data_IF_775187910145
#
_entry.id   IF_775187910145
#
_cell.length_a   1.000
_cell.length_b   1.000
_cell.length_c   1.000
_cell.angle_alpha   90.00
_cell.angle_beta   90.00
_cell.angle_gamma   90.00
#
_symmetry.space_group_name_H-M   'P 1'
#
loop_
_entity.id
_entity.type
_entity.pdbx_description
1 polymer ?
#
# COMPACT_ATOMS: atom_id res chain seq x y z
N UNK A 1 -8.37 -15.00 -16.45
CA UNK A 1 -8.31 -15.92 -15.34
C UNK A 1 -8.86 -14.57 -14.44
N UNK A 2 -10.64 -14.48 -13.19
CA UNK A 2 -11.18 -14.00 -13.02
C UNK A 2 -10.84 -14.08 -11.60
N UNK A 3 -10.33 -12.50 -10.96
CA UNK A 3 -9.82 -12.83 -9.90
C UNK A 3 -11.02 -13.07 -8.85
N UNK A 4 -10.39 -14.07 -8.09
CA UNK A 4 -10.70 -14.87 -6.87
C UNK A 4 -11.17 -13.60 -5.72
N UNK A 5 -12.22 -13.22 -4.99
CA UNK A 5 -11.90 -12.49 -4.09
C UNK A 5 -11.09 -12.91 -2.94
N UNK A 6 -10.16 -12.09 -2.85
CA UNK A 6 -8.97 -12.00 -2.36
C UNK A 6 -9.55 -12.66 -0.40
N UNK A 7 -9.54 -13.88 -0.29
CA UNK A 7 -9.52 -14.37 1.45
C UNK A 7 -8.46 -14.15 2.30
N UNK A 8 -8.76 -12.66 2.79
CA UNK A 8 -7.88 -12.21 3.52
C UNK A 8 -7.69 -12.88 5.10
N UNK A 9 -9.17 -13.16 5.00
CA UNK A 9 -9.65 -14.06 6.80
C UNK A 9 -8.62 -15.42 6.88
N UNK A 10 -8.12 -16.18 5.34
CA UNK A 10 -6.93 -16.53 6.05
C UNK A 10 -5.35 -16.07 6.65
N UNK A 11 -5.25 -14.85 6.66
CA UNK A 11 -4.45 -14.53 7.38
C UNK A 11 -3.68 -14.81 8.90
N UNK A 12 -2.89 -15.07 9.43
CA UNK A 12 -2.46 -14.95 10.72
C UNK A 12 -2.93 -13.53 11.22
N UNK A 13 -2.80 -13.52 12.98
CA UNK A 13 -3.21 -12.60 13.03
C UNK A 13 -1.84 -11.49 13.53
N UNK A 14 -1.00 -12.38 13.35
CA UNK A 14 0.61 -11.79 13.26
C UNK A 14 1.11 -11.05 12.37
N UNK A 15 0.67 -11.26 10.79
CA UNK A 15 0.93 -11.01 9.46
C UNK A 15 0.12 -9.26 9.68
N UNK A 16 -1.41 -9.34 10.01
CA UNK A 16 -2.18 -8.57 10.55
C UNK A 16 -1.40 -7.50 11.16
N UNK A 17 -1.21 -7.63 12.29
CA UNK A 17 -0.91 -7.15 13.15
C UNK A 17 0.75 -5.95 13.11
N UNK A 18 1.06 -7.03 11.94
CA UNK A 18 2.98 -6.14 11.32
C UNK A 18 2.31 -4.92 10.22
N UNK A 19 1.27 -5.61 9.29
CA UNK A 19 1.00 -4.74 8.12
C UNK A 19 0.23 -3.61 8.84
N UNK A 20 -0.30 -3.38 9.69
CA UNK A 20 -1.26 -2.06 10.48
C UNK A 20 0.22 -1.70 11.18
N UNK A 21 0.75 -1.77 11.80
CA UNK A 21 1.47 -1.38 12.84
C UNK A 21 1.86 0.07 12.56
N UNK A 22 2.61 0.42 11.42
CA UNK A 22 3.07 1.38 11.35
C UNK A 22 1.80 2.60 10.82
N UNK A 23 0.61 2.16 10.40
CA UNK A 23 -0.21 3.32 10.01
C UNK A 23 -0.74 3.92 11.08
N UNK A 24 -1.95 5.85 10.73
CA UNK A 24 -2.13 6.06 11.75
C UNK A 24 -3.81 5.62 12.08
N UNK A 25 -4.12 5.94 13.37
CA UNK A 25 -5.24 5.31 14.23
C UNK A 25 -6.22 5.35 13.17
N UNK A 26 -6.12 6.36 12.23
CA UNK A 26 -7.94 6.42 11.30
C UNK A 26 -7.40 5.24 10.21
N UNK A 27 -6.23 5.47 9.58
CA UNK A 27 -6.24 4.41 8.88
C UNK A 27 -6.28 2.42 8.95
N UNK A 28 -5.73 2.47 10.12
CA UNK A 28 -6.03 1.56 10.56
C UNK A 28 -7.28 0.97 10.81
N UNK A 29 -8.52 1.83 11.35
CA UNK A 29 -10.02 1.36 11.65
C UNK A 29 -10.62 1.25 10.04
N UNK A 30 -10.12 1.87 8.36
CA UNK A 30 -10.09 1.59 7.51
C UNK A 30 -9.77 0.20 7.03
N UNK A 31 -8.54 -0.03 7.08
CA UNK A 31 -7.51 -1.02 6.68
C UNK A 31 -8.46 -2.22 7.11
N UNK A 32 -8.98 -2.53 8.31
CA UNK A 32 -9.13 -3.04 9.35
C UNK A 32 -10.52 -3.58 8.80
N UNK A 33 -11.77 -2.38 8.58
CA UNK A 33 -12.70 -2.77 8.10
C UNK A 33 -13.01 -3.52 6.75
N UNK A 34 -11.96 -3.78 5.91
CA UNK A 34 -11.86 -4.92 4.56
C UNK A 34 -12.56 -4.38 3.70
N UNK A 35 -13.34 -3.27 3.29
CA UNK A 35 -14.55 -2.72 2.38
C UNK A 35 -13.14 -1.68 1.55
N UNK A 36 -12.14 -1.69 1.91
CA UNK A 36 -11.36 -1.08 0.54
C UNK A 36 -10.50 -1.83 0.07
N UNK A 37 -9.66 -1.80 -1.07
CA UNK A 37 -8.79 -2.28 -1.94
C UNK A 37 -7.24 -1.43 -1.13
N UNK A 38 -6.42 -2.40 -0.70
CA UNK A 38 -5.12 -2.07 -0.19
C UNK A 38 -4.32 -1.91 -1.46
N UNK A 39 -3.43 -1.18 -1.54
CA UNK A 39 -2.50 -1.77 -2.72
C UNK A 39 -1.02 -1.21 -2.28
N UNK A 40 -0.34 -1.88 -2.15
CA UNK A 40 1.29 -1.79 -2.35
C UNK A 40 2.21 -1.56 -3.21
N UNK A 41 2.77 -0.61 -2.85
CA UNK A 41 4.12 -0.18 -4.35
C UNK A 41 5.17 -0.58 -3.35
N UNK A 42 6.08 -1.88 -4.43
CA UNK A 42 7.26 -1.92 -4.08
C UNK A 42 8.01 -1.61 -5.64
N UNK A 43 9.29 -0.39 -5.08
CA UNK A 43 9.98 -0.03 -5.99
C UNK A 43 11.52 -1.15 -6.09
N UNK A 44 12.22 -0.71 -6.87
CA UNK A 44 13.60 -1.20 -7.21
C UNK A 44 14.55 0.27 -7.11
N UNK A 45 13.51 1.29 -6.70
CA UNK A 45 14.55 2.61 -6.67
C UNK A 45 15.43 2.18 -5.61
N UNK A 46 16.71 2.45 -5.94
CA UNK A 46 17.85 2.30 -4.48
C UNK A 46 19.08 3.71 -4.89
N UNK A 47 19.46 4.33 -4.15
CA UNK A 47 20.20 5.69 -4.20
C UNK A 47 21.68 5.64 -4.66
N UNK A 48 21.97 4.08 -3.92
CA UNK A 48 23.72 3.53 -4.30
C UNK A 48 23.95 3.66 -6.18
N UNK A 49 23.11 2.81 -6.70
CA UNK A 49 22.80 2.47 -7.97
C UNK A 49 22.34 3.41 -9.39
N UNK A 50 23.19 4.07 -9.71
CA UNK A 50 22.64 5.01 -10.77
C UNK A 50 21.64 4.50 -11.80
N UNK A 51 21.84 3.09 -12.15
CA UNK A 51 20.96 2.97 -13.04
C UNK A 51 19.34 2.73 -12.70
N UNK A 52 19.25 2.77 -11.24
CA UNK A 52 18.09 2.59 -10.13
C UNK A 52 17.52 4.37 -10.31
N UNK A 53 18.12 5.50 -10.81
CA UNK A 53 18.07 6.60 -10.87
C UNK A 53 16.39 7.20 -11.35
N UNK A 54 16.11 6.08 -12.62
CA UNK A 54 15.01 6.20 -13.66
C UNK A 54 13.80 6.23 -12.77
N UNK A 55 13.74 5.19 -11.63
CA UNK A 55 12.68 4.94 -10.67
C UNK A 55 12.30 5.73 -9.67
N UNK A 56 12.93 6.89 -10.11
CA UNK A 56 12.83 8.04 -8.20
C UNK A 56 11.77 8.37 -8.25
N UNK A 57 10.82 8.43 -8.69
CA UNK A 57 9.92 9.67 -9.44
C UNK A 57 8.44 8.32 -9.42
N UNK A 58 8.47 7.05 -10.24
CA UNK A 58 7.44 6.12 -9.99
C UNK A 58 7.12 5.76 -8.78
N UNK A 59 7.04 5.62 -8.00
CA UNK A 59 6.37 6.10 -6.94
C UNK A 59 5.73 6.72 -5.88
N UNK A 60 5.70 8.03 -6.36
CA UNK A 60 4.84 9.03 -6.40
C UNK A 60 4.16 9.00 -7.48
N UNK A 61 3.96 9.36 -8.23
CA UNK A 61 3.32 9.22 -9.89
C UNK A 61 2.09 8.28 -9.57
N UNK A 62 2.64 6.73 -9.21
CA UNK A 62 1.79 5.23 -8.79
C UNK A 62 0.54 5.73 -7.60
N UNK A 63 0.76 6.12 -6.93
CA UNK A 63 0.26 7.21 -5.72
C UNK A 63 -0.71 7.97 -6.02
N UNK A 64 -0.58 8.61 -6.70
CA UNK A 64 -1.28 9.61 -7.59
C UNK A 64 -2.10 9.13 -8.77
N UNK A 65 -1.96 8.41 -9.25
CA UNK A 65 -2.54 7.20 -10.20
C UNK A 65 -3.59 6.49 -9.38
N UNK A 66 -3.22 5.44 -8.68
CA UNK A 66 -4.04 4.94 -7.19
C UNK A 66 -5.12 5.29 -6.62
N UNK A 67 -5.02 7.11 -6.51
CA UNK A 67 -5.93 7.76 -5.72
C UNK A 67 -5.45 7.96 -4.12
N UNK A 68 -4.42 6.66 -4.31
CA UNK A 68 -3.78 6.83 -2.40
C UNK A 68 -2.96 7.91 -1.96
N UNK A 69 -2.12 9.39 -2.96
CA UNK A 69 -2.38 10.14 -2.28
C UNK A 69 -3.72 11.45 -2.13
N UNK A 70 -3.88 10.82 -0.61
CA UNK A 70 -4.91 11.34 0.08
C UNK A 70 -4.70 12.80 0.62
N UNK A 71 -5.25 13.91 -1.00
CA UNK A 71 -5.53 15.18 -0.65
C UNK A 71 -6.37 15.26 0.86
N UNK A 72 -5.59 16.41 1.80
CA UNK A 72 -6.33 16.63 2.82
C UNK A 72 -7.81 16.66 2.85
N UNK A 73 -8.59 15.37 3.68
CA UNK A 73 -9.84 15.32 3.28
C UNK A 73 -10.00 16.70 4.58
N UNK A 74 -11.07 17.67 3.84
CA UNK A 74 -11.79 18.44 4.89
C UNK A 74 -13.02 17.21 5.34
#
# INVERSE_FOLDING_TARGET
>A
MASQPVNRSQLSCGNLAHGLASCATDDKSVIKLMGSANVGIVTAYNDMLSAHAPYADYPGRLRVLCGLLVAPRR
#
